data_IF_350474285600
#
_entry.id   IF_350474285600
#
_cell.length_a   1.000
_cell.length_b   1.000
_cell.length_c   1.000
_cell.angle_alpha   90.00
_cell.angle_beta   90.00
_cell.angle_gamma   90.00
#
_symmetry.space_group_name_H-M   'P 1'
#
loop_
_entity.id
_entity.type
_entity.pdbx_description
1 polymer ?
#
# COMPACT_ATOMS: atom_id res chain seq x y z
N UNK A 1 -30.70 -8.84 -3.68
CA UNK A 1 -29.86 -8.09 -4.22
C UNK A 1 -28.49 -8.08 -3.27
N UNK A 2 -27.43 -8.39 -3.70
CA UNK A 2 -26.34 -8.69 -3.37
C UNK A 2 -25.88 -7.84 -2.04
N UNK A 3 -26.11 -6.57 -2.42
CA UNK A 3 -25.26 -5.60 -1.41
C UNK A 3 -25.86 -5.78 -0.37
N UNK A 4 -27.42 -6.29 0.19
CA UNK A 4 -27.79 -6.70 1.23
C UNK A 4 -27.45 -7.48 2.29
N UNK A 5 -26.48 -8.21 1.72
CA UNK A 5 -25.99 -9.52 2.15
C UNK A 5 -24.88 -7.97 3.31
N UNK A 6 -24.53 -7.32 3.16
CA UNK A 6 -23.42 -6.56 4.09
C UNK A 6 -24.66 -6.54 5.14
N UNK A 7 -23.99 -6.33 6.37
CA UNK A 7 -23.76 -5.94 7.37
C UNK A 7 -25.72 -5.85 7.77
N UNK A 8 -26.43 -7.28 7.79
CA UNK A 8 -27.92 -7.77 8.43
C UNK A 8 -27.26 -8.10 9.61
N UNK A 9 -26.41 -8.27 9.91
CA UNK A 9 -26.76 -8.65 11.43
C UNK A 9 -25.43 -8.09 12.08
N UNK A 10 -25.55 -7.95 13.49
CA UNK A 10 -24.60 -7.18 13.89
C UNK A 10 -23.13 -7.98 14.25
N UNK A 11 -22.27 -7.40 13.46
CA UNK A 11 -20.78 -8.03 13.68
C UNK A 11 -20.61 -8.68 15.03
N UNK A 12 -20.13 -9.74 15.24
CA UNK A 12 -19.67 -10.38 16.31
C UNK A 12 -18.47 -9.15 16.84
N UNK A 13 -18.31 -9.47 18.14
CA UNK A 13 -16.83 -8.54 18.74
C UNK A 13 -15.88 -9.37 18.23
N UNK A 14 -14.62 -8.48 18.13
CA UNK A 14 -13.51 -9.06 17.78
C UNK A 14 -13.12 -9.60 18.93
N UNK A 15 -11.92 -11.25 18.74
CA UNK A 15 -11.45 -11.44 19.83
C UNK A 15 -10.53 -10.67 20.07
N UNK A 16 -9.54 -10.83 21.53
CA UNK A 16 -8.41 -10.15 21.72
C UNK A 16 -7.23 -10.67 20.65
N UNK A 17 -7.22 -12.07 20.55
CA UNK A 17 -6.59 -12.41 19.31
C UNK A 17 -6.85 -11.19 18.07
N UNK A 18 -7.81 -11.58 18.05
CA UNK A 18 -7.92 -10.82 16.29
C UNK A 18 -7.86 -9.44 16.34
N UNK A 19 -7.84 -8.66 17.46
CA UNK A 19 -7.52 -7.13 17.78
C UNK A 19 -6.11 -7.14 17.62
N UNK A 20 -5.12 -7.76 18.26
CA UNK A 20 -4.20 -8.45 18.12
C UNK A 20 -3.23 -8.13 16.93
N UNK A 21 -4.07 -9.31 16.01
CA UNK A 21 -4.04 -9.42 14.75
C UNK A 21 -3.78 -8.15 13.26
N UNK A 22 -5.10 -7.53 13.94
CA UNK A 22 -5.20 -6.41 13.50
C UNK A 22 -4.52 -4.76 13.92
N UNK A 23 -4.25 -4.95 15.09
CA UNK A 23 -3.04 -4.40 15.31
C UNK A 23 -1.49 -4.33 14.60
N UNK A 24 -1.23 -5.70 14.56
CA UNK A 24 -0.25 -6.17 14.13
C UNK A 24 0.01 -5.83 12.74
N UNK A 25 -0.84 -6.39 11.77
CA UNK A 25 -0.96 -6.03 10.13
C UNK A 25 -0.72 -4.02 10.08
N UNK A 26 -1.73 -3.33 10.97
CA UNK A 26 -1.70 -1.46 10.87
C UNK A 26 -0.18 -1.37 11.13
N UNK A 27 0.54 -1.62 11.62
CA UNK A 27 1.94 -1.71 12.29
C UNK A 27 2.97 -2.00 11.08
N UNK A 28 2.78 -3.38 10.54
CA UNK A 28 3.68 -3.40 9.65
C UNK A 28 3.07 -3.57 7.88
N UNK A 29 2.11 -3.01 7.93
CA UNK A 29 1.35 -3.04 6.54
C UNK A 29 1.22 -1.61 6.22
N UNK A 30 0.98 -0.64 7.06
CA UNK A 30 0.12 0.60 6.49
C UNK A 30 1.57 1.63 7.04
N UNK A 31 1.71 2.23 5.80
CA UNK A 31 2.96 3.39 5.80
C UNK A 31 2.35 4.93 5.87
N UNK A 32 3.67 5.81 6.24
CA UNK A 32 3.06 7.30 5.72
C UNK A 32 4.01 7.66 4.73
N UNK A 33 3.53 8.30 3.86
CA UNK A 33 3.84 7.96 2.56
C UNK A 33 4.16 9.78 2.75
N UNK A 34 5.89 10.15 2.21
CA UNK A 34 6.46 11.79 2.01
C UNK A 34 6.60 12.20 1.20
N UNK A 35 5.76 12.21 -0.05
CA UNK A 35 6.23 12.93 -1.26
C UNK A 35 6.06 14.35 -1.55
N UNK A 36 5.70 15.08 -2.48
CA UNK A 36 4.95 16.22 -2.91
C UNK A 36 3.83 16.23 -2.19
N UNK A 37 3.03 15.25 -1.62
CA UNK A 37 1.87 15.14 -0.82
C UNK A 37 2.32 14.35 0.10
N UNK A 38 1.26 14.89 1.56
CA UNK A 38 1.53 13.39 2.15
C UNK A 38 0.00 12.76 2.57
N UNK A 39 0.73 11.30 2.80
CA UNK A 39 -0.51 10.45 2.62
C UNK A 39 -0.48 9.14 3.64
N UNK A 40 -1.47 8.36 3.21
CA UNK A 40 -1.04 6.62 3.34
C UNK A 40 -0.82 5.68 2.48
N UNK A 41 -0.50 4.56 2.51
CA UNK A 41 -0.25 3.82 1.33
C UNK A 41 -0.23 2.21 2.88
N UNK A 42 -0.30 1.77 1.97
CA UNK A 42 -0.48 -0.12 2.67
C UNK A 42 0.71 -1.18 1.39
N UNK A 43 1.11 -2.30 2.24
CA UNK A 43 1.39 -3.02 1.29
C UNK A 43 0.55 -4.49 1.57
N UNK A 44 0.98 -4.68 0.15
CA UNK A 44 -0.14 -5.93 -0.09
C UNK A 44 0.06 -7.21 -0.75
N UNK A 45 -0.05 -8.32 -1.09
CA UNK A 45 0.61 -8.94 -2.29
C UNK A 45 -0.96 -9.33 -3.05
N UNK A 46 -0.73 -8.89 -4.82
CA UNK A 46 -1.82 -9.20 -5.31
C UNK A 46 -1.32 -9.99 -6.44
N UNK A 47 -2.43 -10.99 -7.16
CA UNK A 47 -1.94 -12.12 -8.23
C UNK A 47 -1.68 -11.69 -9.42
N UNK A 48 -0.60 -11.92 -9.78
CA UNK A 48 0.01 -11.16 -11.09
C UNK A 48 0.53 -12.11 -11.72
N UNK A 49 -0.03 -12.66 -12.96
CA UNK A 49 0.34 -13.34 -14.17
C UNK A 49 0.13 -15.20 -13.15
N UNK A 50 1.58 -15.51 -13.13
CA UNK A 50 1.16 -16.76 -12.57
C UNK A 50 1.93 -17.04 -11.18
N UNK A 51 2.05 -15.63 -10.35
CA UNK A 51 2.78 -15.24 -9.34
C UNK A 51 2.16 -14.46 -8.33
N UNK A 52 2.69 -14.25 -7.04
CA UNK A 52 1.80 -13.12 -5.90
C UNK A 52 2.86 -11.75 -6.46
N UNK A 53 2.89 -10.91 -6.62
CA UNK A 53 3.32 -9.42 -6.60
C UNK A 53 3.31 -8.96 -5.15
N UNK A 54 4.36 -8.61 -4.51
CA UNK A 54 4.46 -7.65 -3.91
C UNK A 54 4.28 -6.26 -3.63
N UNK A 55 2.97 -5.13 -3.09
CA UNK A 55 2.98 -4.44 -3.99
C UNK A 55 2.85 -3.04 -2.68
N UNK A 56 2.93 -2.08 -3.11
CA UNK A 56 2.95 -0.57 -2.15
C UNK A 56 0.86 0.19 -3.20
N UNK A 57 0.27 0.16 -2.03
CA UNK A 57 -1.13 0.86 -2.57
C UNK A 57 -1.30 2.37 -2.05
N UNK A 58 -1.52 3.10 -3.10
CA UNK A 58 -1.84 4.31 -2.05
C UNK A 58 -2.78 4.92 -3.35
N UNK A 59 -3.35 6.17 -3.34
CA UNK A 59 -4.02 6.84 -3.85
C UNK A 59 -2.93 7.71 -4.78
N UNK A 60 -3.52 8.09 -6.09
CA UNK A 60 -2.97 8.65 -7.26
C UNK A 60 -2.40 10.21 -6.84
N UNK A 61 -3.97 10.73 -5.77
CA UNK A 61 -3.34 12.24 -5.80
C UNK A 61 -2.02 11.93 -4.50
N UNK A 62 -1.75 11.37 -4.34
CA UNK A 62 -0.58 11.31 -3.46
C UNK A 62 0.60 10.64 -4.02
N UNK A 63 0.56 9.67 -4.72
CA UNK A 63 1.59 9.51 -5.84
C UNK A 63 1.22 9.32 -7.34
N UNK A 64 1.85 10.73 -7.43
CA UNK A 64 1.20 10.22 -9.38
C UNK A 64 1.74 9.83 -10.37
N UNK A 65 1.28 10.44 -11.41
CA UNK A 65 2.05 9.95 -12.83
C UNK A 65 3.39 10.62 -12.72
N UNK A 66 3.74 11.62 -12.56
CA UNK A 66 4.58 12.30 -12.51
C UNK A 66 6.14 11.87 -11.34
N UNK A 67 5.62 11.32 -10.27
CA UNK A 67 6.31 10.74 -9.12
C UNK A 67 6.37 9.21 -9.19
N UNK A 68 6.17 8.70 -9.98
CA UNK A 68 6.43 7.07 -10.83
C UNK A 68 7.48 6.99 -11.96
N UNK A 69 7.79 8.33 -12.74
CA UNK A 69 8.96 8.22 -13.49
C UNK A 69 10.23 7.31 -12.93
N UNK A 70 10.89 6.90 -13.74
CA UNK A 70 12.12 6.71 -13.82
C UNK A 70 13.22 7.45 -12.88
N UNK A 71 13.65 7.29 -12.01
CA UNK A 71 14.25 8.05 -11.29
C UNK A 71 13.80 8.58 -10.17
N UNK A 72 12.59 8.62 -10.03
CA UNK A 72 11.83 9.45 -8.90
C UNK A 72 11.77 8.49 -7.78
N UNK A 73 12.31 8.90 -6.59
CA UNK A 73 12.29 8.54 -5.21
C UNK A 73 11.01 8.87 -4.65
N UNK A 74 10.78 8.14 -3.71
CA UNK A 74 9.55 7.46 -2.98
C UNK A 74 9.86 7.35 -1.14
N UNK A 75 9.60 8.23 -0.40
CA UNK A 75 10.26 8.22 1.07
C UNK A 75 9.04 7.92 1.57
N UNK A 76 8.81 6.78 2.22
CA UNK A 76 7.99 6.34 3.58
C UNK A 76 8.60 5.85 4.90
N UNK A 77 7.94 6.15 5.71
CA UNK A 77 7.85 6.04 7.10
C UNK A 77 7.06 4.81 7.29
N UNK A 78 7.23 3.79 8.33
CA UNK A 78 7.49 2.95 8.39
C UNK A 78 7.04 2.34 10.38
N UNK A 79 5.91 1.94 10.78
CA UNK A 79 6.46 1.20 12.01
C UNK A 79 5.61 2.96 12.83
N UNK A 80 4.78 3.45 12.57
CA UNK A 80 4.26 4.40 13.38
C UNK A 80 5.11 5.56 13.24
N UNK A 81 6.08 5.85 11.86
CA UNK A 81 7.00 7.01 11.43
C UNK A 81 8.14 6.89 12.18
N UNK A 82 8.35 5.27 12.59
CA UNK A 82 10.02 4.99 13.61
C UNK A 82 11.00 4.63 12.52
N UNK A 83 10.40 4.30 10.80
CA UNK A 83 11.81 3.94 10.64
C UNK A 83 11.22 4.59 9.00
N UNK A 84 12.58 4.91 8.60
CA UNK A 84 12.10 5.47 7.25
C UNK A 84 13.19 5.24 5.94
N UNK A 85 12.08 4.60 4.69
CA UNK A 85 12.73 3.84 3.62
C UNK A 85 12.45 4.99 2.56
N UNK A 86 13.30 4.83 1.72
CA UNK A 86 13.59 5.52 0.62
C UNK A 86 14.02 4.70 -0.57
N UNK A 87 13.12 4.67 -1.84
CA UNK A 87 13.66 3.48 -2.52
C UNK A 87 13.25 4.36 -3.61
N UNK A 88 13.55 3.97 -5.39
CA UNK A 88 13.57 4.66 -6.60
C UNK A 88 12.91 3.46 -7.65
N UNK A 89 12.12 4.77 -8.22
CA UNK A 89 11.48 3.95 -9.42
C UNK A 89 12.08 4.14 -10.67
N UNK A 90 12.89 2.30 -10.44
CA UNK A 90 13.85 2.30 -12.14
C UNK A 90 12.63 1.56 -13.04
N UNK A 91 13.39 1.08 -14.17
CA UNK A 91 12.42 1.16 -15.64
C UNK A 91 12.12 -0.22 -15.00
N UNK A 92 12.94 -0.97 -14.34
CA UNK A 92 12.07 -2.64 -14.01
C UNK A 92 10.97 -2.59 -13.54
N UNK A 93 10.61 -1.63 -12.89
CA UNK A 93 9.74 -1.89 -11.40
C UNK A 93 8.62 -1.59 -12.15
N UNK A 94 7.35 -2.99 -11.74
CA UNK A 94 6.33 -2.56 -12.00
C UNK A 94 5.23 -1.32 -11.51
N UNK A 95 4.65 -0.96 -12.50
CA UNK A 95 3.99 0.26 -11.50
C UNK A 95 2.36 0.55 -12.50
N UNK A 96 1.66 1.31 -11.99
CA UNK A 96 0.29 1.72 -12.43
C UNK A 96 -0.36 2.64 -11.68
N UNK A 97 -0.89 3.78 -12.31
CA UNK A 97 -1.67 4.48 -11.67
C UNK A 97 -2.83 5.16 -12.37
N UNK A 98 -3.58 5.45 -12.29
CA UNK A 98 -5.20 5.80 -12.97
C UNK A 98 -5.91 6.62 -11.77
N UNK A 99 -5.36 8.03 -12.56
CA UNK A 99 -6.43 8.73 -11.93
C UNK A 99 -7.97 9.05 -12.00
N UNK A 100 -8.73 8.00 -12.58
CA UNK A 100 -10.32 8.54 -12.77
C UNK A 100 -10.23 7.35 -11.17
N UNK A 101 -9.58 6.46 -11.21
CA UNK A 101 -9.63 5.25 -9.57
C UNK A 101 -9.42 6.16 -8.34
N UNK A 102 -8.45 7.07 -8.52
CA UNK A 102 -7.54 7.63 -7.88
C UNK A 102 -6.73 6.15 -6.81
N UNK A 103 -5.57 5.71 -7.67
CA UNK A 103 -5.29 4.56 -7.21
C UNK A 103 -3.54 4.32 -8.45
N UNK A 104 -3.09 3.81 -7.18
CA UNK A 104 -0.91 3.79 -7.63
C UNK A 104 -1.14 2.53 -7.27
N UNK A 105 -0.47 1.68 -7.94
CA UNK A 105 -0.13 0.46 -7.52
C UNK A 105 1.41 0.33 -7.55
N UNK A 106 2.81 0.15 -7.33
CA UNK A 106 3.72 0.38 -7.37
C UNK A 106 4.58 -1.30 -6.68
N UNK A 107 5.28 -1.88 -7.08
CA UNK A 107 5.80 -3.34 -7.25
C UNK A 107 7.37 -3.19 -5.91
N UNK A 108 7.02 -3.89 -4.64
CA UNK A 108 8.14 -3.64 -3.90
C UNK A 108 9.17 -5.42 -4.08
N UNK A 109 10.19 -4.43 -4.12
CA UNK A 109 11.39 -5.42 -4.87
C UNK A 109 12.09 -5.87 -3.35
N UNK A 110 11.94 -7.45 -2.49
CA UNK A 110 12.38 -7.23 -1.50
C UNK A 110 14.14 -6.86 -1.38
N UNK A 111 14.63 -7.81 -2.40
CA UNK A 111 16.08 -7.34 -2.30
C UNK A 111 16.58 -6.36 -2.61
N UNK A 112 16.11 -5.26 -3.10
CA UNK A 112 16.26 -3.88 -3.00
C UNK A 112 16.10 -3.06 -2.08
N UNK A 113 14.57 -3.09 -1.76
CA UNK A 113 14.07 -2.29 -0.99
C UNK A 113 13.89 -2.54 0.80
N UNK A 114 14.47 -3.14 1.12
CA UNK A 114 15.00 -3.28 2.43
C UNK A 114 15.99 -2.38 3.26
#
# INVERSE_FOLDING_TARGET
>A
MEKEKYIRTIPEPVSLRGTENILFQMKNCICRIYNSCKGTGFFTKIPFKSRTLPVLITNNHIIGENDIKNGSLIALYLYNNKELKIFEIDENRLRYTNKALDITIIEIKEDKDK
#
